data_IF_254580416742
#
_entry.id   IF_254580416742
#
_cell.length_a   1.000
_cell.length_b   1.000
_cell.length_c   1.000
_cell.angle_alpha   90.00
_cell.angle_beta   90.00
_cell.angle_gamma   90.00
#
_symmetry.space_group_name_H-M   'P 1'
#
loop_
_entity.id
_entity.type
_entity.pdbx_description
1 polymer ?
#
# COMPACT_ATOMS: atom_id res chain seq x y z
N UNK A 1 -30.92 10.93 -2.85
CA UNK A 1 -30.35 9.92 -3.88
C UNK A 1 -29.53 8.78 -3.49
N UNK A 2 -29.75 7.68 -3.93
CA UNK A 2 -28.74 6.40 -3.50
C UNK A 2 -27.58 6.94 -3.80
N UNK A 3 -26.80 6.72 -3.00
CA UNK A 3 -25.88 6.63 -2.88
C UNK A 3 -24.66 5.19 -2.85
N UNK A 4 -25.23 4.24 -4.00
CA UNK A 4 -24.57 3.12 -4.33
C UNK A 4 -23.80 2.67 -5.51
N UNK A 5 -23.13 3.97 -6.27
CA UNK A 5 -21.77 3.84 -7.01
C UNK A 5 -21.13 5.31 -6.64
N UNK A 6 -19.99 4.38 -6.00
CA UNK A 6 -18.70 5.32 -5.73
C UNK A 6 -18.09 6.04 -7.23
N UNK A 7 -17.93 7.35 -7.12
CA UNK A 7 -17.34 7.90 -8.77
C UNK A 7 -15.81 7.35 -8.64
N UNK A 8 -16.12 6.25 -10.22
CA UNK A 8 -15.18 6.10 -10.51
C UNK A 8 -14.12 7.11 -11.50
N UNK A 9 -14.57 8.17 -12.15
CA UNK A 9 -13.74 9.26 -12.75
C UNK A 9 -13.38 10.25 -11.96
N UNK A 10 -12.34 11.06 -12.79
CA UNK A 10 -11.44 12.04 -11.40
C UNK A 10 -12.34 13.18 -11.57
N UNK A 11 -12.97 13.90 -12.36
CA UNK A 11 -13.84 15.01 -12.04
C UNK A 11 -15.07 14.74 -11.02
N UNK A 12 -15.73 13.47 -11.34
CA UNK A 12 -16.80 13.15 -10.83
C UNK A 12 -16.41 12.49 -9.10
N UNK A 13 -15.12 12.45 -8.63
CA UNK A 13 -14.75 12.15 -7.17
C UNK A 13 -14.73 13.57 -6.62
N UNK A 14 -13.97 14.51 -7.20
CA UNK A 14 -13.82 16.14 -7.21
C UNK A 14 -14.93 16.40 -6.33
N UNK A 15 -15.72 16.30 -7.77
CA UNK A 15 -17.05 17.09 -7.28
C UNK A 15 -18.32 16.41 -6.00
N UNK A 16 -17.89 15.17 -6.17
CA UNK A 16 -18.66 14.69 -5.46
C UNK A 16 -17.81 15.09 -3.54
N UNK A 17 -16.83 14.64 -3.55
CA UNK A 17 -16.21 15.29 -2.32
C UNK A 17 -16.40 16.42 -2.07
N UNK A 18 -16.57 17.55 -2.81
CA UNK A 18 -16.40 18.83 -2.55
C UNK A 18 -18.27 19.17 -2.38
N UNK A 19 -19.17 18.66 -3.41
CA UNK A 19 -20.18 18.85 -2.89
C UNK A 19 -20.57 18.56 -1.58
N UNK A 20 -20.41 17.24 -1.40
CA UNK A 20 -20.68 16.51 0.00
C UNK A 20 -20.22 17.43 1.46
N UNK A 21 -18.93 17.82 1.40
CA UNK A 21 -18.22 19.09 2.10
C UNK A 21 -19.01 20.12 2.57
N UNK A 22 -19.58 20.83 1.29
CA UNK A 22 -20.24 22.17 1.30
C UNK A 22 -21.93 22.03 1.79
N UNK A 23 -22.12 20.65 1.58
CA UNK A 23 -24.28 20.60 2.64
C UNK A 23 -23.95 19.59 3.69
N UNK A 24 -23.21 19.18 4.08
CA UNK A 24 -23.32 18.23 5.15
C UNK A 24 -22.17 18.99 6.42
N UNK A 25 -21.61 19.61 6.31
CA UNK A 25 -20.17 20.41 7.40
C UNK A 25 -20.99 21.52 7.73
N UNK A 26 -21.07 21.40 8.99
CA UNK A 26 -21.34 22.94 9.87
C UNK A 26 -20.72 24.19 10.24
N UNK A 27 -19.24 23.55 9.79
CA UNK A 27 -18.35 24.70 10.13
C UNK A 27 -17.81 25.08 8.40
N UNK A 28 -18.45 26.20 8.22
CA UNK A 28 -18.44 26.82 6.91
C UNK A 28 -16.99 27.62 6.72
N UNK A 29 -16.02 28.26 8.41
CA UNK A 29 -15.03 28.49 8.02
C UNK A 29 -13.76 27.01 7.37
N UNK A 30 -13.95 26.42 8.05
CA UNK A 30 -12.94 24.83 8.00
C UNK A 30 -13.55 24.50 6.25
N UNK A 31 -14.83 24.48 6.00
CA UNK A 31 -15.22 23.78 4.65
C UNK A 31 -14.44 24.55 3.82
N UNK A 32 -14.56 25.93 4.02
CA UNK A 32 -14.01 26.89 2.97
C UNK A 32 -12.37 26.85 2.63
N UNK A 33 -12.12 26.77 3.45
CA UNK A 33 -10.37 26.42 3.79
C UNK A 33 -10.27 24.98 2.81
N UNK A 34 -10.56 23.77 3.57
CA UNK A 34 -10.38 22.62 2.93
C UNK A 34 -11.07 22.31 2.06
N UNK A 35 -12.01 23.30 1.23
CA UNK A 35 -12.39 23.37 -0.02
C UNK A 35 -11.14 23.80 -1.42
N UNK A 36 -10.94 25.18 -1.31
CA UNK A 36 -10.03 26.17 -1.69
C UNK A 36 -8.17 24.85 -1.72
N UNK A 37 -7.84 24.46 -0.97
CA UNK A 37 -6.90 23.57 -1.35
C UNK A 37 -7.33 22.23 -2.25
N UNK A 38 -8.21 21.59 -1.71
CA UNK A 38 -8.67 20.45 -2.68
C UNK A 38 -9.17 20.93 -3.78
N UNK A 39 -10.20 22.62 -4.08
CA UNK A 39 -9.72 22.24 -5.50
C UNK A 39 -8.43 22.62 -6.41
N UNK A 40 -7.52 23.91 -6.05
CA UNK A 40 -6.11 23.98 -6.22
C UNK A 40 -5.54 22.93 -6.68
N UNK A 41 -5.55 21.56 -6.41
CA UNK A 41 -4.54 20.40 -5.98
C UNK A 41 -5.83 19.35 -7.03
N UNK A 42 -7.58 19.79 -7.51
CA UNK A 42 -7.39 19.07 -8.39
C UNK A 42 -7.25 19.94 -9.76
N UNK A 43 -7.28 21.04 -10.00
CA UNK A 43 -6.91 21.88 -10.88
C UNK A 43 -5.37 21.89 -11.18
N UNK A 44 -4.82 21.09 -10.24
CA UNK A 44 -3.36 20.58 -10.82
C UNK A 44 -2.68 19.20 -11.44
N UNK A 45 -4.03 18.37 -10.67
CA UNK A 45 -4.13 17.44 -11.17
C UNK A 45 -4.84 17.02 -12.54
N UNK A 46 -5.55 17.73 -13.06
CA UNK A 46 -6.18 17.86 -14.07
C UNK A 46 -5.79 17.34 -15.43
N UNK A 47 -4.51 17.99 -15.83
CA UNK A 47 -4.04 17.61 -17.29
C UNK A 47 -3.74 16.05 -17.33
N UNK A 48 -3.19 15.42 -15.95
CA UNK A 48 -2.53 14.07 -16.18
C UNK A 48 -3.56 12.91 -15.65
N UNK A 49 -4.44 13.40 -14.39
CA UNK A 49 -5.36 12.59 -13.74
C UNK A 49 -6.63 12.02 -14.73
N UNK A 50 -7.18 10.94 -14.88
CA UNK A 50 -8.61 10.17 -15.64
C UNK A 50 -9.34 9.84 -14.69
N UNK A 51 -8.83 8.82 -13.93
CA UNK A 51 -9.62 8.14 -12.63
C UNK A 51 -9.33 8.77 -11.03
N UNK A 52 -10.16 8.09 -10.46
CA UNK A 52 -10.06 8.65 -8.91
C UNK A 52 -8.68 7.89 -8.46
N UNK A 53 -8.17 7.03 -8.61
CA UNK A 53 -6.78 5.92 -8.73
C UNK A 53 -5.52 6.63 -9.06
N UNK A 54 -5.66 7.98 -10.09
CA UNK A 54 -4.73 8.99 -9.62
C UNK A 54 -4.42 9.91 -8.82
N UNK A 55 -5.66 9.93 -8.17
CA UNK A 55 -5.99 10.90 -6.95
C UNK A 55 -4.47 9.63 -6.10
N UNK A 56 -3.18 10.41 -5.96
CA UNK A 56 -2.56 9.44 -4.88
C UNK A 56 -1.80 10.47 -4.11
N UNK A 57 -1.03 9.39 -3.22
CA UNK A 57 -0.43 10.16 -2.04
C UNK A 57 1.06 10.99 -2.74
N UNK A 58 1.53 10.31 -3.66
CA UNK A 58 2.55 10.76 -4.65
C UNK A 58 2.24 12.44 -5.37
N UNK A 59 0.95 11.75 -6.08
CA UNK A 59 0.50 13.69 -6.53
C UNK A 59 0.61 14.54 -5.74
N UNK A 60 0.07 14.16 -4.31
CA UNK A 60 -0.10 15.23 -3.19
C UNK A 60 1.52 15.56 -2.65
N UNK A 61 2.09 14.46 -3.05
CA UNK A 61 3.67 14.86 -2.76
C UNK A 61 4.24 16.11 -3.69
N UNK A 62 4.21 15.72 -5.22
CA UNK A 62 4.54 17.03 -6.36
C UNK A 62 3.78 17.94 -6.13
N UNK A 63 2.68 18.18 -5.25
CA UNK A 63 2.12 19.20 -5.88
C UNK A 63 2.07 20.15 -4.69
N UNK A 64 2.56 19.49 -3.03
CA UNK A 64 3.25 20.38 -2.42
C UNK A 64 4.74 20.72 -2.53
N UNK A 65 5.42 20.45 -3.15
CA UNK A 65 7.09 20.44 -3.20
C UNK A 65 6.79 21.98 -3.93
N UNK A 66 5.87 22.19 -4.63
CA UNK A 66 5.93 23.42 -5.72
C UNK A 66 6.14 24.65 -4.72
N UNK A 67 5.09 24.41 -4.05
CA UNK A 67 5.24 25.89 -2.76
C UNK A 67 6.85 25.51 -2.06
N UNK A 68 7.38 25.29 -2.23
CA UNK A 68 8.96 24.49 -1.55
C UNK A 68 9.91 25.04 -2.55
N UNK A 69 9.80 25.13 -4.21
CA UNK A 69 10.63 25.33 -4.88
C UNK A 69 10.57 26.58 -5.10
N UNK A 70 9.48 27.86 -4.61
CA UNK A 70 9.16 29.00 -5.27
C UNK A 70 8.20 29.33 -6.15
N UNK A 71 8.17 27.89 -6.80
CA UNK A 71 7.03 27.66 -8.23
C UNK A 71 5.61 28.67 -8.27
N UNK A 72 5.09 28.49 -7.16
CA UNK A 72 3.92 28.87 -6.93
C UNK A 72 3.77 29.63 -5.30
N UNK A 73 3.52 30.97 -5.13
CA UNK A 73 3.34 31.22 -3.27
C UNK A 73 2.26 30.21 -2.62
N UNK A 74 1.95 30.29 -1.84
CA UNK A 74 0.91 29.00 -0.82
C UNK A 74 -0.32 30.89 -0.57
N UNK A 75 -1.59 30.46 -1.27
CA UNK A 75 -2.39 31.45 -1.69
C UNK A 75 -2.80 32.22 -0.17
N UNK A 76 -2.54 33.30 -0.07
CA UNK A 76 -3.46 34.33 1.24
C UNK A 76 -2.57 33.99 2.34
N UNK A 77 -3.14 33.87 3.40
CA UNK A 77 -3.00 33.71 4.73
C UNK A 77 -2.21 32.41 5.10
N UNK A 78 -2.28 31.62 4.37
CA UNK A 78 -2.03 29.92 4.47
C UNK A 78 -0.73 29.50 4.43
N UNK A 79 0.14 28.90 5.39
CA UNK A 79 1.30 27.87 5.41
C UNK A 79 1.35 27.24 4.28
N UNK A 80 2.90 26.15 4.02
CA UNK A 80 2.85 24.78 3.46
C UNK A 80 1.98 23.71 4.60
N UNK A 81 1.60 23.60 5.56
CA UNK A 81 1.22 22.90 6.88
C UNK A 81 -0.17 22.67 6.48
N UNK A 82 -1.17 23.89 6.33
CA UNK A 82 -2.90 24.06 6.08
C UNK A 82 -3.17 23.71 4.68
N UNK A 83 -1.84 23.15 3.41
CA UNK A 83 -2.53 22.35 2.41
C UNK A 83 -2.70 20.82 2.83
N UNK A 84 -1.53 20.68 3.39
CA UNK A 84 -1.09 19.04 3.86
C UNK A 84 -2.16 18.59 4.22
N UNK A 85 -2.90 18.41 5.31
CA UNK A 85 -4.57 18.04 5.67
C UNK A 85 -5.09 17.95 5.20
N UNK A 86 -5.89 19.23 4.32
CA UNK A 86 -6.86 18.33 3.18
C UNK A 86 -6.22 17.91 1.84
N UNK A 87 -5.20 17.93 1.54
CA UNK A 87 -4.57 17.41 0.23
C UNK A 87 -4.58 15.52 0.95
N UNK A 88 -4.40 15.33 1.93
CA UNK A 88 -3.94 13.78 2.22
C UNK A 88 -5.37 13.29 2.94
N UNK A 89 -6.21 14.33 3.42
CA UNK A 89 -7.30 14.07 3.04
C UNK A 89 -8.64 13.73 2.23
N UNK A 90 -8.40 14.34 1.02
CA UNK A 90 -9.19 14.05 -0.15
C UNK A 90 -8.48 12.94 -0.95
N UNK A 91 -7.11 12.89 -0.53
CA UNK A 91 -6.11 11.11 -1.33
C UNK A 91 -6.69 10.41 -0.65
N UNK A 92 -7.11 10.11 0.73
CA UNK A 92 -7.81 9.05 1.83
C UNK A 92 -9.05 8.86 1.47
N UNK A 93 -9.86 9.77 0.83
CA UNK A 93 -11.25 9.46 0.59
C UNK A 93 -11.18 9.17 -1.16
N UNK A 94 -10.30 9.50 -1.65
CA UNK A 94 -10.56 9.03 -2.85
C UNK A 94 -9.79 7.65 -3.23
N UNK A 95 -8.99 7.44 -2.43
CA UNK A 95 -8.52 5.77 -2.67
C UNK A 95 -8.59 4.55 -1.55
N UNK A 96 -10.17 5.34 -0.65
CA UNK A 96 -10.21 4.52 0.24
C UNK A 96 -9.26 4.14 1.39
N UNK A 97 -8.50 4.49 1.62
CA UNK A 97 -7.20 4.37 2.06
C UNK A 97 -6.62 4.84 3.98
N UNK A 98 -6.73 4.09 4.81
CA UNK A 98 -6.54 4.84 6.08
C UNK A 98 -5.64 6.37 5.89
N UNK A 99 -6.00 7.35 6.26
CA UNK A 99 -5.34 8.13 6.23
C UNK A 99 -3.89 9.09 6.80
N UNK A 100 -3.68 7.95 8.13
CA UNK A 100 -2.19 7.87 8.41
C UNK A 100 -1.25 6.99 7.41
N UNK A 101 -1.59 6.03 6.39
CA UNK A 101 -0.95 4.96 6.00
C UNK A 101 -0.82 6.12 4.52
N UNK A 102 -1.92 6.96 4.12
CA UNK A 102 -1.52 8.34 3.22
C UNK A 102 -0.45 9.27 3.70
N UNK A 103 -0.64 9.78 4.72
CA UNK A 103 0.51 10.28 5.10
C UNK A 103 1.78 9.58 5.17
N UNK A 104 1.91 8.08 5.83
CA UNK A 104 3.59 7.52 5.84
C UNK A 104 3.44 8.02 4.42
N UNK A 105 2.91 7.16 2.91
CA UNK A 105 3.46 7.44 1.81
C UNK A 105 3.95 8.66 1.09
N UNK A 106 3.02 9.49 1.42
CA UNK A 106 3.28 10.79 1.45
C UNK A 106 4.38 11.37 1.87
N UNK A 107 4.71 10.90 3.04
CA UNK A 107 6.13 11.03 3.59
C UNK A 107 6.77 10.76 2.80
N UNK A 108 7.06 9.44 2.74
CA UNK A 108 8.81 8.82 2.06
C UNK A 108 8.29 9.04 0.41
N UNK A 109 7.69 9.33 -0.48
CA UNK A 109 7.80 10.44 -1.56
C UNK A 109 8.07 11.48 -1.44
N UNK A 110 8.17 12.47 -0.42
CA UNK A 110 8.83 13.67 0.02
C UNK A 110 10.13 13.40 0.22
N UNK A 111 10.66 12.05 0.76
CA UNK A 111 12.21 12.04 1.26
C UNK A 111 12.78 11.84 -0.49
N UNK A 112 12.15 10.91 -1.08
CA UNK A 112 12.52 10.53 -2.24
C UNK A 112 12.61 11.62 -3.36
N UNK A 113 11.69 12.82 -3.34
CA UNK A 113 11.88 13.80 -4.11
C UNK A 113 13.73 14.85 -3.77
N UNK A 114 13.46 14.45 -2.55
CA UNK A 114 14.53 15.53 -1.87
C UNK A 114 15.78 15.27 -2.08
N UNK A 115 16.15 13.79 -1.59
CA UNK A 115 17.12 12.95 -1.83
C UNK A 115 17.54 12.91 -3.67
N UNK A 116 16.70 12.83 -4.68
CA UNK A 116 16.86 13.01 -5.89
C UNK A 116 17.17 14.35 -6.62
N UNK A 117 16.93 15.38 -5.94
CA UNK A 117 17.60 16.43 -5.75
C UNK A 117 18.83 16.87 -5.77
N UNK A 118 19.11 16.60 -4.33
CA UNK A 118 20.41 16.30 -3.47
C UNK A 118 21.60 15.65 -4.51
N UNK A 119 21.01 14.48 -5.13
CA UNK A 119 21.56 13.34 -5.85
C UNK A 119 21.73 13.31 -7.14
N UNK A 120 21.19 14.10 -7.61
CA UNK A 120 21.53 14.54 -9.16
C UNK A 120 22.86 13.66 -9.94
N UNK A 121 24.09 13.12 -9.37
CA UNK A 121 24.74 12.72 -10.27
C UNK A 121 24.84 11.11 -9.60
N UNK A 122 24.23 10.50 -8.32
CA UNK A 122 24.55 9.17 -7.95
C UNK A 122 22.97 9.00 -9.06
N UNK A 123 23.43 7.29 -9.21
CA UNK A 123 22.24 6.81 -9.67
C UNK A 123 21.07 6.38 -8.96
N UNK A 124 19.80 6.81 -9.07
CA UNK A 124 18.75 6.86 -8.27
C UNK A 124 18.67 5.58 -7.62
N UNK A 125 18.73 5.49 -6.40
CA UNK A 125 17.66 4.97 -5.77
C UNK A 125 16.64 4.77 -5.99
N UNK A 126 16.45 3.27 -6.67
CA UNK A 126 15.16 3.81 -6.95
C UNK A 126 13.78 3.85 -6.39
N UNK A 127 13.01 4.35 -6.41
CA UNK A 127 11.72 4.81 -5.28
C UNK A 127 11.70 3.10 -4.95
N UNK A 128 11.39 3.53 -3.38
CA UNK A 128 10.40 2.35 -3.11
C UNK A 128 9.15 2.42 -3.73
N UNK A 129 9.39 2.44 -5.14
CA UNK A 129 8.05 1.46 -5.74
C UNK A 129 7.84 0.71 -5.01
N UNK A 130 6.19 1.10 -4.89
CA UNK A 130 5.67 -0.56 -4.30
C UNK A 130 5.54 -1.41 -5.45
N UNK A 131 6.53 -2.06 -5.53
CA UNK A 131 7.29 -2.70 -6.48
C UNK A 131 6.44 -3.29 -7.81
N UNK A 132 6.44 -2.53 -8.74
CA UNK A 132 6.09 -3.56 -10.09
C UNK A 132 6.41 -5.33 -9.23
N UNK A 133 5.63 -5.97 -8.65
CA UNK A 133 6.03 -7.20 -8.60
C UNK A 133 6.40 -8.04 -9.55
N UNK A 134 8.00 -8.38 -9.54
CA UNK A 134 8.13 -8.92 -10.83
C UNK A 134 7.33 -9.80 -11.58
N UNK A 135 7.16 -10.70 -12.50
CA UNK A 135 6.46 -11.48 -12.90
C UNK A 135 7.23 -12.95 -11.98
N UNK A 136 7.95 -13.12 -12.01
CA UNK A 136 9.12 -13.72 -11.02
C UNK A 136 8.15 -13.67 -9.02
N UNK A 137 8.18 -12.82 -8.94
CA UNK A 137 7.81 -12.25 -7.72
C UNK A 137 6.02 -12.64 -7.27
N UNK A 138 5.46 -12.86 -8.01
CA UNK A 138 3.85 -12.92 -8.16
C UNK A 138 3.62 -14.53 -8.22
N UNK A 139 4.28 -15.13 -8.89
CA UNK A 139 4.59 -16.47 -8.68
C UNK A 139 4.62 -17.43 -7.23
N UNK A 140 6.13 -16.77 -6.82
CA UNK A 140 6.76 -17.04 -5.60
C UNK A 140 5.54 -16.46 -4.55
N UNK A 141 5.36 -15.44 -4.63
CA UNK A 141 3.75 -15.05 -3.56
C UNK A 141 2.69 -16.39 -3.71
N UNK A 142 2.31 -16.54 -4.87
CA UNK A 142 1.13 -17.91 -5.27
C UNK A 142 1.97 -19.17 -4.69
N UNK A 143 3.28 -19.45 -5.06
CA UNK A 143 3.94 -20.44 -4.25
C UNK A 143 3.69 -20.13 -2.78
N UNK A 144 3.91 -19.20 -2.33
CA UNK A 144 4.29 -18.88 -0.74
C UNK A 144 2.63 -19.37 -0.43
N UNK A 145 1.62 -18.89 -0.99
CA UNK A 145 0.57 -18.49 -0.16
C UNK A 145 -0.04 -20.44 -0.62
N UNK A 146 -0.29 -20.82 -1.65
CA UNK A 146 -0.15 -22.96 -1.67
C UNK A 146 0.17 -23.21 -0.58
N UNK A 147 1.70 -22.93 -0.18
CA UNK A 147 2.11 -23.58 1.10
C UNK A 147 1.69 -23.15 2.27
N UNK A 148 0.95 -21.85 2.60
CA UNK A 148 0.90 -21.92 3.51
C UNK A 148 -0.88 -22.29 3.58
N UNK A 149 -1.60 -22.49 2.85
CA UNK A 149 -2.60 -23.21 2.78
C UNK A 149 -2.47 -24.64 2.87
N UNK A 150 -1.34 -25.21 2.81
CA UNK A 150 -1.67 -26.10 2.58
C UNK A 150 -0.97 -26.83 3.90
N UNK A 151 0.00 -25.90 4.97
CA UNK A 151 0.95 -26.31 5.74
C UNK A 151 1.03 -25.71 6.81
N UNK A 152 -0.25 -24.59 6.82
CA UNK A 152 -0.33 -23.39 8.50
C UNK A 152 -1.61 -22.90 8.10
N UNK A 153 -2.80 -23.56 7.12
CA UNK A 153 -3.86 -23.73 7.33
C UNK A 153 -4.39 -22.96 8.87
N UNK A 154 -5.37 -21.89 8.76
CA UNK A 154 -5.38 -21.19 9.48
C UNK A 154 -4.52 -20.86 10.71
N UNK A 155 -3.35 -20.96 10.72
CA UNK A 155 -2.78 -20.31 11.31
C UNK A 155 -2.64 -18.62 11.51
N UNK A 156 -2.03 -18.06 12.76
CA UNK A 156 -2.01 -16.39 12.50
C UNK A 156 -1.07 -15.98 11.37
N UNK A 157 -0.23 -16.71 11.31
CA UNK A 157 0.62 -15.86 9.89
C UNK A 157 -0.15 -16.05 8.44
N UNK A 158 -1.12 -17.13 8.24
CA UNK A 158 -1.57 -17.05 7.22
C UNK A 158 -2.97 -16.39 6.93
N UNK A 159 -3.77 -15.89 8.21
CA UNK A 159 -4.73 -15.16 8.26
C UNK A 159 -4.41 -13.95 7.93
N UNK A 160 -2.88 -13.42 8.61
CA UNK A 160 -2.38 -12.17 8.33
C UNK A 160 -2.27 -11.82 6.96
N UNK A 161 -0.97 -12.64 6.47
CA UNK A 161 -1.10 -12.93 4.69
C UNK A 161 -2.11 -12.17 4.00
N UNK A 162 -3.24 -13.03 4.18
CA UNK A 162 -4.86 -13.31 3.32
C UNK A 162 -4.95 -12.14 3.68
N UNK A 163 -5.33 -11.24 5.21
CA UNK A 163 -6.32 -10.39 5.42
C UNK A 163 -5.29 -8.93 4.35
N UNK A 164 -3.75 -9.05 5.02
CA UNK A 164 -3.15 -8.14 4.08
C UNK A 164 -3.58 -7.79 2.40
N UNK A 165 -3.41 -8.92 1.84
CA UNK A 165 -3.67 -9.04 0.54
C UNK A 165 -4.89 -8.52 0.44
N UNK A 166 -6.23 -8.75 0.97
CA UNK A 166 -7.64 -8.49 0.85
C UNK A 166 -7.94 -7.10 1.09
N UNK A 167 -7.30 -6.91 1.56
CA UNK A 167 -7.29 -4.99 2.43
C UNK A 167 -6.71 -4.33 1.63
N UNK A 168 -5.42 -4.76 0.20
CA UNK A 168 -4.27 -4.26 -0.60
C UNK A 168 -3.66 -3.60 0.68
N UNK A 169 -3.36 -3.58 1.74
CA UNK A 169 -2.50 -2.77 2.96
C UNK A 169 -3.27 -1.35 3.16
N UNK A 170 -4.53 -1.26 2.47
CA UNK A 170 -4.89 0.15 2.65
C UNK A 170 -5.39 0.54 4.63
N UNK A 171 -5.05 -0.36 5.45
CA UNK A 171 -5.29 -0.57 6.44
C UNK A 171 -4.60 -1.40 7.55
N UNK A 172 -4.18 -0.94 8.62
CA UNK A 172 -3.61 -1.49 9.21
C UNK A 172 -4.11 -2.71 9.92
N UNK A 173 -4.01 -4.10 9.61
CA UNK A 173 -4.33 -5.42 9.41
C UNK A 173 -4.40 -5.46 10.79
N UNK A 174 -2.97 -5.41 11.63
CA UNK A 174 -2.15 -5.84 13.28
C UNK A 174 -3.49 -4.92 14.24
N UNK A 175 -4.24 -3.69 13.66
CA UNK A 175 -4.98 -2.49 14.98
C UNK A 175 -6.35 -3.38 14.54
N UNK A 176 -6.64 -4.59 13.43
CA UNK A 176 -7.67 -4.76 13.50
C UNK A 176 -8.69 -5.68 14.95
N UNK A 177 -10.10 -4.76 15.49
CA UNK A 177 -10.63 -6.00 16.17
C UNK A 177 -10.92 -7.14 15.78
N UNK A 178 -11.97 -7.91 17.30
CA UNK A 178 -12.63 -9.05 16.53
C UNK A 178 -13.97 -8.32 15.99
N UNK A 179 -14.71 -7.18 16.76
CA UNK A 179 -15.71 -6.53 16.35
C UNK A 179 -15.93 -6.09 14.87
N UNK A 180 -14.70 -5.64 14.44
CA UNK A 180 -14.33 -5.36 12.45
C UNK A 180 -14.28 -6.19 12.03
N UNK A 181 -14.67 -7.70 12.31
CA UNK A 181 -14.47 -8.55 11.47
C UNK A 181 -15.58 -9.23 11.78
N UNK A 182 -16.65 -9.31 10.64
CA UNK A 182 -17.89 -9.74 10.54
C UNK A 182 -17.49 -11.24 9.56
N UNK A 183 -17.58 -12.31 10.31
CA UNK A 183 -17.35 -14.25 9.25
C UNK A 183 -18.83 -14.34 9.24
N UNK A 184 -19.99 -13.52 9.21
CA UNK A 184 -21.24 -13.97 8.93
C UNK A 184 -21.46 -13.39 7.68
N UNK A 185 -21.55 -12.50 7.77
CA UNK A 185 -21.38 -10.96 6.49
C UNK A 185 -20.12 -11.58 5.78
N UNK A 186 -18.73 -12.14 5.80
CA UNK A 186 -17.91 -11.82 5.19
C UNK A 186 -17.22 -11.02 4.94
N UNK A 187 -17.16 -9.76 5.76
CA UNK A 187 -16.96 -8.47 5.50
C UNK A 187 -15.96 -7.99 7.31
N UNK A 188 -14.52 -6.84 6.71
CA UNK A 188 -14.19 -6.04 7.43
C UNK A 188 -14.85 -5.15 7.40
N UNK A 189 -15.10 -4.46 8.42
CA UNK A 189 -15.54 -2.81 8.96
C UNK A 189 -14.82 -1.91 9.65
N UNK A 190 -14.01 -1.07 8.81
CA UNK A 190 -13.42 -0.35 9.58
C UNK A 190 -13.76 1.19 9.99
N UNK A 191 -13.95 1.73 10.89
CA UNK A 191 -14.98 3.13 10.74
C UNK A 191 -13.55 4.01 11.19
N UNK A 192 -13.86 4.91 10.24
CA UNK A 192 -13.29 6.21 10.05
C UNK A 192 -13.08 7.14 10.97
N UNK A 193 -12.13 7.75 11.71
CA UNK A 193 -11.91 8.66 12.67
C UNK A 193 -13.16 9.74 12.14
N UNK A 194 -13.64 10.11 13.75
CA UNK A 194 -14.76 11.28 13.54
C UNK A 194 -13.70 12.94 13.28
N UNK A 195 -12.60 12.66 13.36
CA UNK A 195 -11.81 13.93 13.31
C UNK A 195 -11.46 14.26 11.97
N UNK A 196 -11.94 13.13 10.79
CA UNK A 196 -11.88 13.49 9.45
C UNK A 196 -12.99 14.22 8.82
N UNK A 197 -13.20 15.00 8.22
CA UNK A 197 -13.82 16.16 7.61
C UNK A 197 -15.00 15.52 6.70
N UNK A 198 -14.50 14.34 5.95
CA UNK A 198 -15.49 13.35 4.73
C UNK A 198 -16.58 12.39 5.68
N UNK A 199 -15.64 12.13 6.91
CA UNK A 199 -16.64 11.50 8.02
C UNK A 199 -17.66 12.65 8.86
N UNK A 200 -17.33 14.02 9.03
CA UNK A 200 -18.41 15.05 9.33
C UNK A 200 -19.79 15.47 8.33
N UNK A 201 -19.17 14.85 7.35
CA UNK A 201 -20.03 14.81 5.88
C UNK A 201 -20.78 13.94 5.31
N UNK A 202 -20.59 12.37 5.91
CA UNK A 202 -21.26 11.51 6.05
C UNK A 202 -20.88 10.98 4.28
N UNK A 203 -19.29 10.94 3.61
CA UNK A 203 -19.35 11.03 2.62
C UNK A 203 -18.23 9.20 2.63
N UNK A 204 -17.30 9.44 3.98
CA UNK A 204 -16.70 8.08 4.51
C UNK A 204 -16.91 7.46 5.77
N UNK A 205 -17.51 6.95 6.38
CA UNK A 205 -17.47 6.60 7.57
C UNK A 205 -16.89 5.71 8.35
N UNK A 206 -16.94 4.16 7.52
CA UNK A 206 -15.95 2.94 7.33
C UNK A 206 -15.61 2.45 6.11
N UNK A 207 -14.67 1.79 6.45
CA UNK A 207 -13.72 0.97 5.60
C UNK A 207 -14.27 -0.11 5.28
N UNK A 208 -14.68 -0.87 3.75
CA UNK A 208 -15.47 -1.81 4.17
C UNK A 208 -14.77 -2.90 3.13
N UNK A 209 -14.40 -4.03 3.66
CA UNK A 209 -13.85 -5.25 2.23
C UNK A 209 -14.26 -6.46 2.48
N UNK A 210 -14.75 -7.05 1.26
CA UNK A 210 -15.13 -8.33 1.55
C UNK A 210 -14.03 -9.62 1.55
N UNK A 211 -14.03 -10.28 2.21
CA UNK A 211 -13.41 -11.50 2.12
C UNK A 211 -13.59 -12.39 1.29
N UNK A 212 -12.43 -12.76 0.36
CA UNK A 212 -12.69 -14.27 -0.69
C UNK A 212 -13.28 -15.21 -0.09
N UNK A 213 -13.48 -15.96 -0.95
CA UNK A 213 -13.40 -18.18 -0.40
C UNK A 213 -12.36 -18.71 -0.06
N UNK A 214 -11.13 -17.83 -0.03
CA UNK A 214 -9.84 -18.40 0.45
C UNK A 214 -10.09 -17.86 1.71
N UNK A 215 -10.26 -16.53 2.15
CA UNK A 215 -9.83 -15.68 3.43
C UNK A 215 -10.85 -16.10 4.59
N UNK A 216 -12.13 -16.03 4.10
CA UNK A 216 -12.85 -16.76 5.14
C UNK A 216 -12.62 -17.67 6.18
N UNK A 217 -12.45 -18.64 5.17
CA UNK A 217 -12.23 -19.93 6.38
C UNK A 217 -10.98 -20.15 7.00
N UNK A 218 -10.14 -19.21 6.51
CA UNK A 218 -8.97 -19.35 6.93
C UNK A 218 -8.55 -18.66 8.08
N UNK A 219 -9.54 -17.32 8.32
CA UNK A 219 -9.79 -16.33 9.28
C UNK A 219 -10.79 -16.81 10.63
N UNK A 220 -11.43 -17.48 10.14
CA UNK A 220 -12.60 -18.38 10.63
C UNK A 220 -11.75 -19.08 12.00
N UNK A 221 -10.77 -20.03 11.18
CA UNK A 221 -10.02 -21.15 11.95
C UNK A 221 -9.09 -20.97 12.43
N UNK A 222 -8.74 -19.36 12.13
CA UNK A 222 -7.51 -18.80 13.27
C UNK A 222 -8.33 -18.27 14.38
N UNK A 223 -9.53 -17.53 14.41
CA UNK A 223 -10.33 -17.25 15.32
C UNK A 223 -10.44 -18.18 16.39
N UNK A 224 -11.33 -19.45 15.88
CA UNK A 224 -11.93 -20.19 16.32
C UNK A 224 -10.80 -21.34 17.02
N UNK A 225 -9.97 -21.87 16.50
CA UNK A 225 -8.98 -22.76 16.99
C UNK A 225 -7.31 -22.33 17.08
N UNK A 226 -6.72 -21.24 16.72
CA UNK A 226 -5.17 -21.21 16.64
C UNK A 226 -5.40 -19.35 17.65
N UNK A 227 -6.03 -18.48 17.57
CA UNK A 227 -5.85 -17.92 18.41
C UNK A 227 -6.13 -17.63 19.28
N UNK A 228 -5.05 -17.02 20.55
CA UNK A 228 -4.70 -17.09 21.67
C UNK A 228 -5.85 -15.84 22.62
N UNK A 229 -6.38 -16.02 23.07
CA UNK A 229 -7.43 -15.08 23.86
C UNK A 229 -6.78 -14.20 24.73
N UNK A 230 -6.66 -12.74 24.56
CA UNK A 230 -6.20 -12.50 26.06
C UNK A 230 -6.78 -11.94 27.09
N UNK A 231 -6.26 -10.98 27.72
CA UNK A 231 -6.79 -10.43 29.28
C UNK A 231 -7.87 -9.85 29.09
N UNK A 232 -8.33 -8.84 27.74
CA UNK A 232 -9.19 -8.40 27.74
C UNK A 232 -10.83 -8.61 27.57
N UNK A 233 -9.89 -10.14 26.45
CA UNK A 233 -11.70 -10.93 26.21
C UNK A 233 -12.04 -11.52 27.36
N UNK A 234 -11.29 -11.32 28.43
CA UNK A 234 -12.04 -11.96 29.75
C UNK A 234 -12.51 -10.74 30.26
N UNK A 235 -12.08 -9.37 29.95
CA UNK A 235 -12.80 -8.07 30.75
C UNK A 235 -14.23 -7.61 30.48
N UNK A 236 -14.12 -7.33 29.15
CA UNK A 236 -15.30 -6.16 28.97
C UNK A 236 -16.24 -7.13 27.45
N UNK A 237 -16.25 -8.46 27.54
CA UNK A 237 -17.25 -8.97 26.52
C UNK A 237 -16.29 -9.60 24.91
N UNK A 238 -14.99 -8.70 25.32
CA UNK A 238 -14.05 -9.85 23.82
C UNK A 238 -14.23 -8.79 22.87
N UNK A 239 -15.03 -8.07 22.11
CA UNK A 239 -15.51 -7.48 20.77
C UNK A 239 -14.13 -6.64 20.57
N UNK A 240 -13.92 -5.88 21.34
CA UNK A 240 -12.50 -4.66 21.46
C UNK A 240 -11.24 -5.24 21.08
N UNK A 241 -11.03 -6.78 21.28
CA UNK A 241 -10.13 -7.64 21.40
C UNK A 241 -9.54 -7.50 19.86
N UNK A 242 -7.81 -7.92 20.20
CA UNK A 242 -7.26 -7.44 18.69
C UNK A 242 -8.03 -8.96 18.18
N UNK A 243 -7.82 -9.11 16.68
CA UNK A 243 -8.15 -9.72 16.03
C UNK A 243 -7.12 -10.58 15.93
N UNK A 244 -5.78 -9.93 15.60
CA UNK A 244 -4.52 -10.95 15.68
C UNK A 244 -3.77 -10.73 17.05
N UNK A 245 -3.55 -11.95 17.56
CA UNK A 245 -2.60 -12.28 18.96
C UNK A 245 -1.43 -12.62 19.13
N UNK A 246 -0.48 -12.91 19.37
CA UNK A 246 0.89 -13.56 20.03
C UNK A 246 0.02 -15.12 20.38
N UNK A 247 1.38 -16.09 19.94
CA UNK A 247 1.09 -17.51 20.55
C UNK A 247 1.24 -17.13 22.24
N UNK A 248 1.46 -16.14 22.88
CA UNK A 248 1.11 -16.14 24.26
C UNK A 248 -0.03 -15.09 24.75
N UNK A 249 -1.19 -14.75 23.91
CA UNK A 249 -1.80 -14.18 24.16
C UNK A 249 -2.17 -12.51 23.92
N UNK A 250 -0.67 -12.20 23.75
CA UNK A 250 -0.30 -10.29 23.98
C UNK A 250 -0.57 -9.63 22.63
N UNK A 251 -0.85 -8.43 22.50
CA UNK A 251 -0.65 -7.63 21.22
C UNK A 251 0.22 -7.53 20.57
N UNK A 252 0.28 -7.51 18.92
CA UNK A 252 1.66 -7.88 18.11
C UNK A 252 1.87 -6.79 17.79
N UNK A 253 3.31 -6.62 17.48
CA UNK A 253 3.91 -5.80 16.85
C UNK A 253 4.68 -6.02 15.70
N UNK A 254 4.79 -4.99 14.46
CA UNK A 254 5.13 -4.81 13.22
C UNK A 254 6.21 -5.96 13.12
N UNK A 255 7.66 -5.71 14.00
CA UNK A 255 8.56 -6.57 14.30
C UNK A 255 8.46 -8.10 14.41
N UNK A 256 7.67 -8.64 15.36
CA UNK A 256 6.99 -9.71 15.60
C UNK A 256 6.60 -10.38 14.44
N UNK A 257 6.10 -9.99 13.89
CA UNK A 257 4.77 -10.20 12.97
C UNK A 257 6.29 -11.10 11.70
N UNK A 258 6.77 -9.67 11.40
CA UNK A 258 7.66 -9.83 10.51
C UNK A 258 8.88 -10.82 10.64
N UNK A 259 9.26 -10.91 12.01
CA UNK A 259 10.36 -11.87 12.31
C UNK A 259 9.66 -13.31 12.29
N UNK A 260 8.67 -13.77 12.61
CA UNK A 260 7.69 -14.80 12.24
C UNK A 260 7.96 -15.14 10.94
N UNK A 261 7.18 -14.16 9.96
CA UNK A 261 6.86 -14.45 8.49
C UNK A 261 7.87 -14.77 7.79
N UNK A 262 8.97 -13.99 8.17
CA UNK A 262 10.52 -14.43 7.87
C UNK A 262 10.90 -16.34 8.05
N UNK A 263 11.27 -16.44 9.56
CA UNK A 263 10.94 -17.64 10.09
C UNK A 263 10.10 -18.62 9.26
N UNK A 264 9.01 -18.30 9.18
CA UNK A 264 8.04 -19.16 8.50
C UNK A 264 8.66 -19.64 6.89
N UNK A 265 8.76 -18.31 6.28
CA UNK A 265 9.31 -18.46 4.82
C UNK A 265 10.95 -19.17 4.95
N UNK A 266 11.55 -19.11 5.49
CA UNK A 266 12.67 -19.76 5.56
C UNK A 266 12.47 -21.17 5.72
N UNK A 267 11.68 -21.80 7.09
CA UNK A 267 11.25 -23.32 6.96
C UNK A 267 10.30 -23.71 6.07
N UNK A 268 9.96 -23.33 5.03
CA UNK A 268 9.25 -23.55 4.05
C UNK A 268 10.23 -23.61 2.95
N UNK A 269 11.45 -22.43 2.97
CA UNK A 269 12.40 -22.94 1.76
C UNK A 269 13.05 -24.09 2.17
N UNK A 270 13.55 -24.48 3.80
CA UNK A 270 14.46 -25.71 4.07
C UNK A 270 13.44 -26.49 3.50
N UNK A 271 12.10 -27.07 4.00
CA UNK A 271 11.95 -27.70 3.70
C UNK A 271 11.32 -28.74 2.21
N UNK A 272 11.33 -27.34 1.37
CA UNK A 272 11.46 -27.68 0.08
C UNK A 272 12.96 -28.10 -0.70
N UNK A 273 14.21 -27.92 -0.37
CA UNK A 273 15.00 -28.45 -0.56
C UNK A 273 15.65 -29.77 0.03
N UNK A 274 14.39 -30.11 1.64
CA UNK A 274 15.09 -31.54 2.13
C UNK A 274 14.05 -32.77 0.92
N UNK A 275 13.38 -32.47 0.11
CA UNK A 275 12.32 -32.85 -0.87
C UNK A 275 12.79 -33.02 -2.57
N UNK A 276 13.94 -32.39 -2.63
CA UNK A 276 14.66 -31.98 -3.63
C UNK A 276 15.97 -33.51 -3.65
N UNK A 277 14.98 -34.39 -4.14
CA UNK A 277 16.45 -35.66 -4.15
C UNK A 277 17.38 -35.13 -4.92
N UNK A 278 18.71 -35.78 -4.15
CA UNK A 278 19.77 -35.16 -4.28
C UNK A 278 20.10 -35.91 -6.10
N UNK A 279 20.13 -34.70 -7.12
CA UNK A 279 20.19 -35.43 -8.24
C UNK A 279 21.69 -35.33 -7.89
N UNK A 280 21.72 -36.99 -8.59
CA UNK A 280 23.08 -37.42 -8.36
C UNK A 280 23.78 -36.80 -8.94
N UNK A 281 24.80 -35.79 -8.91
CA UNK A 281 25.89 -34.96 -9.17
C UNK A 281 26.45 -35.54 -10.51
N UNK A 282 25.82 -35.74 -11.78
CA UNK A 282 26.40 -36.10 -12.94
C UNK A 282 28.03 -35.47 -13.21
N UNK A 283 28.94 -36.49 -12.77
CA UNK A 283 30.34 -35.77 -13.04
C UNK A 283 30.39 -34.98 -14.22
N UNK A 284 31.31 -33.85 -13.83
CA UNK A 284 31.78 -33.37 -15.24
C UNK A 284 32.26 -33.98 -16.55
N UNK A 285 32.54 -35.37 -16.72
CA UNK A 285 32.70 -36.15 -17.61
C UNK A 285 31.30 -36.44 -18.53
N UNK A 286 30.25 -36.47 -17.71
CA UNK A 286 29.41 -37.09 -18.52
C UNK A 286 28.67 -36.51 -19.55
N UNK A 287 28.20 -35.08 -18.77
CA UNK A 287 28.07 -33.77 -19.41
C UNK A 287 28.86 -33.82 -20.73
N UNK A 288 30.15 -34.28 -21.02
CA UNK A 288 30.79 -33.91 -21.87
C UNK A 288 30.78 -34.52 -23.43
N UNK A 289 29.75 -36.17 -22.54
CA UNK A 289 29.52 -37.25 -23.64
C UNK A 289 28.24 -36.57 -24.00
N UNK A 290 27.28 -35.84 -23.52
CA UNK A 290 26.16 -35.64 -23.69
C UNK A 290 25.82 -33.70 -25.13
N UNK A 291 27.06 -33.57 -25.09
CA UNK A 291 27.33 -32.37 -26.01
C UNK A 291 27.17 -31.42 -25.55
N UNK A 292 26.92 -30.76 -24.08
CA UNK A 292 26.84 -29.72 -23.20
C UNK A 292 27.89 -29.29 -23.34
N UNK A 293 28.42 -27.91 -23.88
CA UNK A 293 29.91 -27.28 -23.53
C UNK A 293 28.93 -25.22 -23.62
N UNK A 294 29.64 -25.44 -22.02
CA UNK A 294 29.57 -24.30 -21.89
C UNK A 294 30.73 -23.26 -22.28
N UNK A 295 30.08 -22.22 -22.54
CA UNK A 295 30.78 -21.03 -23.49
C UNK A 295 32.30 -20.72 -22.42
N UNK A 296 33.00 -20.49 -22.71
CA UNK A 296 34.19 -20.04 -21.83
C UNK A 296 33.51 -18.11 -21.33
N UNK A 297 33.13 -17.35 -20.11
CA UNK A 297 33.37 -16.45 -19.54
C UNK A 297 34.72 -15.12 -19.73
N UNK A 298 34.25 -14.85 -20.70
CA UNK A 298 35.20 -13.32 -20.73
C UNK A 298 34.87 -12.31 -19.51
N UNK A 299 36.01 -12.80 -18.51
CA UNK A 299 36.54 -12.02 -17.68
C UNK A 299 37.77 -11.16 -18.58
N UNK A 300 37.57 -10.17 -18.91
CA UNK A 300 38.79 -9.51 -19.44
C UNK A 300 38.69 -8.36 -19.18
N UNK A 301 39.31 -7.34 -17.48
CA UNK A 301 39.33 -5.75 -17.75
C UNK A 301 39.96 -5.22 -18.79
N UNK A 302 38.84 -4.30 -18.96
CA UNK A 302 39.49 -2.84 -19.68
C UNK A 302 39.05 -1.68 -19.23
N UNK A 303 39.85 -0.49 -18.36
CA UNK A 303 39.04 0.45 -18.51
C UNK A 303 39.18 1.61 -19.86
N UNK A 304 38.08 2.04 -19.98
CA UNK A 304 37.91 2.89 -20.99
C UNK A 304 37.20 3.45 -20.67
N UNK A 305 36.98 5.16 -20.77
CA UNK A 305 36.41 6.60 -20.10
C UNK A 305 34.65 6.16 -20.81
N UNK A 306 33.76 6.83 -19.91
CA UNK A 306 32.30 6.68 -20.24
C UNK A 306 31.95 7.12 -21.45
N UNK A 307 31.20 6.69 -22.76
CA UNK A 307 30.68 6.79 -23.41
C UNK A 307 30.15 8.21 -23.54
N UNK A 308 30.13 9.33 -23.78
CA UNK A 308 28.92 10.88 -24.01
C UNK A 308 28.11 10.25 -24.50
N UNK A 309 27.27 9.59 -23.67
CA UNK A 309 25.58 9.65 -23.60
C UNK A 309 24.96 11.26 -23.19
N UNK A 310 24.75 12.01 -24.54
CA UNK A 310 23.92 13.05 -24.48
C UNK A 310 22.58 12.38 -24.56
N UNK A 311 21.80 11.99 -22.95
CA UNK A 311 20.70 12.28 -22.93
C UNK A 311 19.57 13.77 -23.15
N UNK A 312 18.52 13.21 -23.69
CA UNK A 312 17.35 14.15 -24.21
C UNK A 312 17.04 14.53 -22.81
N UNK A 313 17.09 16.34 -22.88
CA UNK A 313 16.60 16.99 -21.87
C UNK A 313 14.69 16.56 -21.85
N UNK A 314 14.63 15.64 -20.89
CA UNK A 314 12.66 15.65 -20.99
C UNK A 314 11.92 16.96 -21.29
N UNK A 315 11.47 17.27 -22.66
CA UNK A 315 10.74 18.46 -23.10
C UNK A 315 9.71 17.96 -22.47
N UNK A 316 8.83 19.20 -21.94
CA UNK A 316 7.52 19.16 -22.03
C UNK A 316 7.06 18.64 -23.27
N UNK A 317 5.71 17.85 -23.57
CA UNK A 317 4.78 17.57 -24.37
C UNK A 317 3.87 18.81 -24.52
N UNK A 318 4.44 19.61 -25.75
CA UNK A 318 3.17 20.30 -26.30
C UNK A 318 2.43 19.19 -27.41
N UNK A 319 1.07 19.25 -27.30
CA UNK A 319 0.34 18.84 -28.11
C UNK A 319 -0.32 19.70 -28.91
N UNK A 320 0.18 20.03 -30.28
CA UNK A 320 -0.23 20.43 -31.62
C UNK A 320 -1.35 19.72 -32.02
N UNK A 321 -2.45 21.04 -32.15
CA UNK A 321 -3.76 20.26 -32.58
C UNK A 321 -4.08 19.69 -34.00
N UNK A 322 -4.42 18.72 -34.47
CA UNK A 322 -5.31 18.57 -35.46
C UNK A 322 -6.54 18.71 -35.68
#
# INVERSE_FOLDING_TARGET
>A
MSMDEDPDGFDETVQTYLQGLRENVADRERVNRHVGVVEEFAEWCRPFASSRNDITAQAAAFFLERFSQDEVDPHGELDEEDYIKPALGFVSYAQRMDRELVGVYFSEERLWSQWAEANVNDPPIPPISHSKIHVSSQEDLQAYLDRLETHAFGTRDHAYVLLVLETGGMVSVLDLTLEQVDLEDTVIRIPVSDSFIATDAGLLDEYVFRLSERTEPAVQEYVRENRVPTDEDNAMGGDSSPLLTSQRGDTLTVEGVRSSLQRRARSIIEESEEFATPEESLSTPELREKGVYFTPSKLENTASAPPAVSYPRQGYFQLDSA
#
